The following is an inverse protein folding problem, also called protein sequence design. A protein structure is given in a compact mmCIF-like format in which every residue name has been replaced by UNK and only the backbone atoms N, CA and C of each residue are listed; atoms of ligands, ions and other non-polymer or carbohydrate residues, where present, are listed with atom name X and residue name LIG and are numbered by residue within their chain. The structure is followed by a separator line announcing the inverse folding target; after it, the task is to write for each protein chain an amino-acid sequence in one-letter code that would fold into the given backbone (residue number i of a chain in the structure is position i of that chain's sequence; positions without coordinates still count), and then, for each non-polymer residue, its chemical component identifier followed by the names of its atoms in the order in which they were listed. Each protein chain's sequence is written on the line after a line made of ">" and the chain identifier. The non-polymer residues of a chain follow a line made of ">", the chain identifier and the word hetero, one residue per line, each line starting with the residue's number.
data_IF_976487428147
#
_entry.id   IF_976487428147
#
_cell.length_a   1.000
_cell.length_b   1.000
_cell.length_c   1.000
_cell.angle_alpha   90.00
_cell.angle_beta   90.00
_cell.angle_gamma   90.00
#
_symmetry.space_group_name_H-M   'P 1'
#
loop_
_entity.id
_entity.type
_entity.pdbx_description
1 polymer ?
#
# COMPACT_ATOMS: atom_id res chain seq x y z
N UNK A 1 -8.22 -10.81 -1.93
CA UNK A 1 -7.08 -10.21 -1.89
C UNK A 1 -7.57 -8.73 -0.91
N UNK A 2 -7.87 -7.62 -1.73
CA UNK A 2 -8.31 -6.00 -1.15
C UNK A 2 -9.11 -6.18 0.25
N UNK A 3 -10.12 -7.25 0.19
CA UNK A 3 -10.80 -7.11 1.09
C UNK A 3 -10.29 -8.13 2.63
N UNK A 4 -9.74 -9.17 2.48
CA UNK A 4 -9.45 -9.72 3.50
C UNK A 4 -8.22 -8.63 3.95
N UNK A 5 -7.36 -7.68 3.00
CA UNK A 5 -6.32 -7.01 4.00
C UNK A 5 -6.86 -6.13 4.82
N UNK A 6 -8.17 -5.77 4.40
CA UNK A 6 -8.92 -4.47 5.04
C UNK A 6 -10.03 -5.19 6.51
N UNK A 7 -10.10 -6.51 6.20
CA UNK A 7 -9.87 -7.32 7.63
C UNK A 7 -9.12 -7.32 8.64
N UNK A 8 -8.30 -7.82 8.15
CA UNK A 8 -6.56 -7.88 8.92
C UNK A 8 -6.31 -6.63 9.40
N UNK A 9 -6.36 -5.55 8.35
CA UNK A 9 -6.39 -3.98 9.22
C UNK A 9 -7.35 -3.78 10.07
N UNK A 10 -8.92 -3.81 9.83
CA UNK A 10 -9.70 -3.71 10.92
C UNK A 10 -9.55 -4.30 12.30
N UNK A 11 -8.93 -5.62 12.52
CA UNK A 11 -8.60 -5.77 13.69
C UNK A 11 -7.54 -5.91 14.38
N UNK A 12 -6.63 -5.13 13.61
CA UNK A 12 -4.60 -4.55 14.32
C UNK A 12 -3.91 -5.40 14.43
N UNK A 13 -4.41 -6.70 14.00
CA UNK A 13 -3.54 -8.04 13.84
C UNK A 13 -2.00 -8.14 13.96
N UNK A 14 -1.70 -6.95 12.93
CA UNK A 14 -0.15 -6.66 12.82
C UNK A 14 0.07 -6.02 13.82
N UNK A 15 -0.50 -5.43 14.75
CA UNK A 15 0.12 -4.63 16.00
C UNK A 15 -0.24 -5.32 17.26
N UNK A 16 -1.09 -6.39 17.14
CA UNK A 16 -1.15 -7.31 18.26
C UNK A 16 0.34 -8.76 17.92
N UNK A 17 0.64 -8.85 16.85
CA UNK A 17 1.76 -9.62 16.66
C UNK A 17 3.03 -8.92 16.95
N UNK A 18 3.27 -7.65 16.47
CA UNK A 18 4.39 -7.16 17.15
C UNK A 18 4.58 -6.61 18.28
N UNK A 19 3.39 -6.74 19.32
CA UNK A 19 3.43 -6.36 20.73
C UNK A 19 3.69 -7.84 21.32
N UNK A 20 2.94 -9.05 20.66
CA UNK A 20 3.33 -10.18 21.09
C UNK A 20 5.18 -10.76 20.92
N UNK A 21 5.65 -10.09 19.64
CA UNK A 21 7.05 -10.35 19.47
C UNK A 21 7.86 -9.66 20.44
N UNK A 22 7.66 -8.04 20.44
CA UNK A 22 8.30 -7.26 22.05
C UNK A 22 8.51 -8.40 23.30
N UNK A 23 7.49 -8.81 23.55
CA UNK A 23 6.83 -9.18 24.54
C UNK A 23 8.25 -10.84 25.15
N UNK A 24 7.65 -11.30 23.68
CA UNK A 24 8.54 -12.91 23.92
C UNK A 24 10.02 -12.34 23.30
N UNK A 25 10.67 -11.49 22.67
CA UNK A 25 11.89 -11.25 21.79
C UNK A 25 12.67 -10.26 22.46
N UNK A 26 12.20 -9.42 23.86
CA UNK A 26 12.56 -8.48 23.83
C UNK A 26 13.91 -8.66 24.64
N UNK A 27 14.80 -9.60 24.69
CA UNK A 27 16.18 -10.20 24.63
C UNK A 27 16.98 -9.77 23.79
N UNK A 28 16.51 -10.21 22.15
CA UNK A 28 17.14 -9.79 21.07
C UNK A 28 17.37 -8.58 20.82
N UNK A 29 18.70 -8.29 20.26
CA UNK A 29 19.07 -6.48 20.53
C UNK A 29 18.50 -5.60 18.92
N UNK A 30 18.19 -6.89 18.37
CA UNK A 30 17.72 -6.32 17.27
C UNK A 30 15.97 -5.99 16.98
N UNK A 31 15.26 -6.73 17.74
CA UNK A 31 14.25 -6.59 17.87
C UNK A 31 13.81 -5.52 18.84
N UNK A 32 14.51 -5.17 20.44
CA UNK A 32 14.31 -3.84 20.32
C UNK A 32 14.50 -2.77 20.03
N UNK A 33 16.28 -3.12 19.19
CA UNK A 33 16.14 -1.71 17.92
C UNK A 33 15.15 -1.56 17.32
N UNK A 34 14.42 -2.40 16.57
CA UNK A 34 13.44 -2.24 15.49
C UNK A 34 11.89 -1.46 16.34
N UNK A 35 11.34 -2.27 17.18
CA UNK A 35 10.37 -1.57 18.04
C UNK A 35 10.74 -0.61 18.56
N UNK A 36 11.54 -0.36 19.20
CA UNK A 36 11.88 1.50 20.03
C UNK A 36 11.96 1.96 18.60
N UNK A 37 12.38 1.82 17.77
CA UNK A 37 12.53 3.05 16.29
C UNK A 37 10.82 3.45 15.83
N UNK A 38 10.52 2.10 16.02
CA UNK A 38 9.10 2.22 14.62
C UNK A 38 7.92 2.72 16.34
N UNK A 39 8.41 2.65 17.74
CA UNK A 39 7.07 2.96 18.20
C UNK A 39 7.45 3.87 19.21
N UNK A 40 8.66 3.99 19.77
CA UNK A 40 8.71 5.08 21.12
C UNK A 40 9.34 6.63 20.16
N UNK A 41 9.97 6.09 19.14
CA UNK A 41 10.71 7.26 18.12
C UNK A 41 9.80 8.40 17.65
N UNK A 42 8.67 7.63 16.97
CA UNK A 42 7.27 7.97 15.82
C UNK A 42 6.25 7.94 17.15
N UNK A 43 5.75 8.76 17.41
CA UNK A 43 4.11 8.69 18.20
C UNK A 43 3.40 7.76 17.53
N UNK A 44 3.30 6.45 18.22
CA UNK A 44 2.29 5.60 17.75
C UNK A 44 0.69 6.29 16.91
N UNK A 45 0.59 7.87 17.49
CA UNK A 45 -0.48 8.58 16.99
C UNK A 45 -0.33 9.15 16.21
N UNK A 46 0.76 8.99 14.89
CA UNK A 46 0.91 9.32 13.58
C UNK A 46 -0.41 8.51 12.48
N UNK A 47 -1.58 8.22 12.88
CA UNK A 47 -2.66 8.27 12.34
C UNK A 47 -2.10 8.45 10.61
N UNK A 48 -1.51 7.56 9.76
CA UNK A 48 -2.11 8.18 8.73
C UNK A 48 -2.91 9.27 7.73
N UNK A 49 -2.42 10.57 7.36
CA UNK A 49 -3.46 11.63 6.86
C UNK A 49 -4.11 10.47 5.42
N UNK A 50 -5.29 11.22 5.55
CA UNK A 50 -6.43 10.42 4.22
C UNK A 50 -6.35 10.36 3.11
N UNK A 51 -5.31 11.05 2.73
CA UNK A 51 -4.77 11.26 1.15
C UNK A 51 -3.71 10.19 0.86
N UNK A 52 -3.29 9.00 1.67
CA UNK A 52 -2.61 7.73 1.11
C UNK A 52 -4.13 6.52 0.52
N UNK A 53 -4.83 6.91 1.78
CA UNK A 53 -5.94 6.10 1.46
C UNK A 53 -6.71 6.44 0.24
N UNK A 54 -7.41 7.63 0.06
CA UNK A 54 -7.37 8.25 -1.24
C UNK A 54 -7.21 7.80 -2.22
N UNK A 55 -5.76 7.62 -2.40
CA UNK A 55 -4.87 7.31 -3.63
C UNK A 55 -4.85 6.06 -3.87
N UNK A 56 -4.58 4.73 -3.22
CA UNK A 56 -4.99 4.00 -3.38
C UNK A 56 -6.33 3.40 -3.33
N UNK A 57 -7.18 3.90 -3.15
CA UNK A 57 -9.15 4.02 -3.71
C UNK A 57 -9.40 4.28 -4.78
N UNK A 58 -8.82 5.30 -5.51
CA UNK A 58 -9.04 5.76 -6.81
C UNK A 58 -8.07 4.92 -7.76
N UNK A 59 -7.03 4.36 -6.98
CA UNK A 59 -5.89 3.08 -8.29
C UNK A 59 -7.14 1.96 -8.25
N UNK A 60 -7.23 1.35 -7.23
CA UNK A 60 -8.35 0.60 -7.46
C UNK A 60 -9.34 0.76 -8.54
N UNK A 61 -10.19 1.87 -8.02
CA UNK A 61 -11.23 2.48 -9.22
C UNK A 61 -10.56 2.40 -10.60
N UNK A 62 -9.40 2.53 -10.85
CA UNK A 62 -9.34 2.98 -12.34
C UNK A 62 -8.79 1.07 -12.46
N UNK A 63 -8.62 0.56 -11.34
CA UNK A 63 -8.17 -0.92 -11.81
C UNK A 63 -9.81 -1.81 -11.95
N UNK A 64 -10.63 -1.20 -11.89
CA UNK A 64 -12.16 -1.42 -11.58
C UNK A 64 -12.63 -1.37 -13.13
N UNK A 65 -12.39 -0.24 -13.29
CA UNK A 65 -12.87 0.32 -14.81
C UNK A 65 -12.35 0.24 -15.96
N UNK A 66 -10.95 -0.60 -15.80
CA UNK A 66 -10.09 -1.09 -17.09
C UNK A 66 -9.33 -2.42 -16.93
N UNK A 67 -9.92 -3.22 -16.00
CA UNK A 67 -9.55 -4.69 -15.64
C UNK A 67 -9.76 -5.33 -16.89
N UNK A 68 -10.75 -5.43 -18.18
CA UNK A 68 -10.42 -5.92 -18.87
C UNK A 68 -9.62 -5.55 -20.07
N UNK A 69 -8.78 -4.48 -19.66
CA UNK A 69 -7.47 -3.88 -21.19
C UNK A 69 -5.98 -4.45 -20.70
N UNK A 70 -6.11 -4.71 -19.28
CA UNK A 70 -5.08 -4.84 -18.39
C UNK A 70 -4.92 -6.36 -18.41
N UNK A 71 -3.21 -6.95 -19.04
CA UNK A 71 -3.21 -8.31 -18.41
C UNK A 71 -2.76 -8.90 -17.18
N UNK A 72 -3.64 -10.08 -16.88
CA UNK A 72 -4.10 -10.56 -15.20
C UNK A 72 -3.17 -10.25 -14.60
N UNK A 73 -1.54 -10.34 -14.72
CA UNK A 73 -0.55 -10.28 -14.07
C UNK A 73 0.17 -8.94 -13.38
N UNK A 74 -0.49 -7.97 -14.59
CA UNK A 74 -0.21 -6.49 -13.97
C UNK A 74 -1.20 -5.75 -12.78
N UNK A 75 -2.75 -6.49 -13.10
CA UNK A 75 -3.63 -6.32 -12.12
C UNK A 75 -3.50 -6.90 -10.83
N UNK A 76 -2.40 -8.20 -10.90
CA UNK A 76 -2.56 -8.50 -9.54
C UNK A 76 -1.18 -8.22 -8.90
N UNK A 77 -0.57 -7.65 -9.58
CA UNK A 77 0.53 -7.12 -8.79
C UNK A 77 0.35 -6.07 -8.52
N UNK A 78 -0.54 -4.72 -8.93
CA UNK A 78 -1.38 -3.43 -8.22
C UNK A 78 -2.28 -3.97 -7.29
N UNK A 79 -2.94 -5.20 -7.09
CA UNK A 79 -4.00 -5.17 -5.98
C UNK A 79 -3.02 -6.02 -4.82
N UNK A 80 -1.65 -6.73 -5.07
CA UNK A 80 -0.61 -7.07 -4.14
C UNK A 80 -0.21 -5.71 -3.39
N UNK A 81 0.23 -5.31 -4.29
CA UNK A 81 0.87 -3.47 -3.75
C UNK A 81 -0.09 -2.69 -2.56
N UNK A 82 -1.62 -2.34 -3.00
CA UNK A 82 -2.68 -2.44 -2.63
C UNK A 82 -3.18 -2.95 -1.21
N UNK A 83 -3.44 -4.03 -1.43
CA UNK A 83 -3.19 -5.53 -0.55
C UNK A 83 -2.39 -5.09 0.80
N UNK A 84 -0.88 -4.57 0.50
CA UNK A 84 0.23 -4.88 1.46
C UNK A 84 -0.24 -3.64 2.27
N UNK A 85 -0.51 -2.32 1.52
CA UNK A 85 -0.80 -1.07 2.22
C UNK A 85 -1.64 -1.12 2.73
N UNK A 86 -3.05 -1.71 3.34
CA UNK A 86 -3.92 -1.52 3.90
C UNK A 86 -3.93 -2.73 5.02
N UNK A 87 -3.03 -3.55 5.09
CA UNK A 87 -2.79 -4.70 6.06
C UNK A 87 -1.64 -3.95 7.15
N UNK A 88 -0.22 -3.20 6.74
CA UNK A 88 0.41 -2.14 7.26
C UNK A 88 -0.15 -1.04 8.04
N UNK A 89 -1.54 -0.68 7.14
CA UNK A 89 -2.10 0.62 7.50
C UNK A 89 -2.01 0.77 8.74
N UNK A 90 -2.11 0.45 9.72
CA UNK A 90 -2.10 0.49 11.34
C UNK A 90 -0.69 0.98 11.66
N UNK A 91 0.28 0.76 11.17
CA UNK A 91 1.95 1.19 11.33
C UNK A 91 1.85 2.22 10.18
N UNK A 92 1.83 3.38 9.80
CA UNK A 92 2.02 3.80 8.98
C UNK A 92 2.87 3.84 8.50
N UNK A 93 4.26 4.26 9.24
CA UNK A 93 5.51 3.93 8.59
C UNK A 93 6.07 2.19 8.02
N UNK A 94 5.32 1.60 8.31
CA UNK A 94 5.52 0.14 8.18
C UNK A 94 4.89 -0.06 7.06
N UNK A 95 3.66 0.73 6.49
CA UNK A 95 2.98 0.71 5.20
C UNK A 95 3.55 1.31 4.21
N UNK A 96 4.25 2.10 4.42
CA UNK A 96 4.99 3.03 3.68
C UNK A 96 6.27 2.57 3.10
N UNK A 97 7.18 1.77 3.99
CA UNK A 97 8.08 1.32 3.65
C UNK A 97 7.96 -0.16 3.32
N UNK A 98 7.01 -1.22 3.69
CA UNK A 98 6.19 -2.27 2.46
C UNK A 98 5.87 -2.23 1.47
N UNK A 99 5.08 -0.97 0.94
CA UNK A 99 4.54 -0.74 -0.04
C UNK A 99 5.10 0.04 -0.55
N UNK A 100 6.03 0.31 -0.42
CA UNK A 100 7.24 1.04 -1.28
C UNK A 100 8.47 0.22 -1.81
N UNK A 101 8.34 -1.33 -1.22
CA UNK A 101 9.11 -2.51 -2.30
C UNK A 101 8.29 -2.25 -3.55
N UNK A 102 7.40 -2.41 -3.70
CA UNK A 102 6.16 -2.96 -4.41
C UNK A 102 6.08 -1.46 -5.79
N UNK A 103 6.24 -0.46 -5.14
CA UNK A 103 6.30 0.65 -5.89
C UNK A 103 6.25 0.79 -7.58
N UNK A 104 7.60 -0.19 -7.56
CA UNK A 104 7.36 -0.98 -9.16
C UNK A 104 6.19 -1.14 -9.83
N UNK A 105 5.65 -2.24 -9.17
CA UNK A 105 4.17 -2.55 -9.64
C UNK A 105 3.26 -1.22 -10.10
N UNK A 106 3.08 -0.23 -9.69
CA UNK A 106 2.58 0.84 -9.82
C UNK A 106 3.31 1.38 -10.97
N UNK A 107 4.14 1.69 -11.13
CA UNK A 107 4.67 2.10 -12.59
C UNK A 107 4.45 0.87 -13.98
N UNK A 108 4.54 0.35 -13.47
CA UNK A 108 4.75 -0.57 -14.56
C UNK A 108 3.04 -0.95 -14.91
N UNK A 109 2.01 -0.69 -13.79
CA UNK A 109 0.47 -1.17 -13.77
C UNK A 109 0.30 0.18 -15.26
N UNK A 110 0.67 1.62 -14.83
CA UNK A 110 0.15 2.53 -15.64
C UNK A 110 0.77 2.76 -16.74
N UNK A 111 2.01 2.42 -17.09
CA UNK A 111 2.60 2.36 -18.30
C UNK A 111 1.77 1.25 -19.18
N UNK A 112 1.51 0.16 -18.49
CA UNK A 112 0.60 -0.57 -19.22
C UNK A 112 -0.96 -0.50 -19.84
N UNK A 113 -1.04 0.60 -18.51
CA UNK A 113 -2.57 0.91 -18.87
C UNK A 113 -2.81 2.18 -19.66
N UNK A 114 -1.20 2.86 -19.96
CA UNK A 114 -1.47 4.19 -20.99
C UNK A 114 -1.11 3.39 -22.46
N UNK A 115 -0.04 2.11 -22.52
CA UNK A 115 -0.48 2.03 -23.31
C UNK A 115 -1.53 1.29 -24.47
N UNK A 116 -1.91 0.58 -23.47
CA UNK A 116 -3.47 0.05 -24.04
C UNK A 116 -4.83 0.68 -24.31
N UNK A 117 -5.10 1.83 -23.63
CA UNK A 117 -5.44 3.18 -24.29
C UNK A 117 -6.05 3.83 -25.43
N UNK A 118 -6.85 3.81 -25.70
CA UNK A 118 -7.01 4.07 -27.46
C UNK A 118 -7.43 5.46 -27.57
N UNK A 119 -8.02 6.15 -26.70
CA UNK A 119 -8.88 7.29 -26.32
C UNK A 119 -7.38 8.34 -25.85
N UNK A 120 -6.75 9.40 -27.01
CA UNK A 120 -5.75 10.43 -26.33
C UNK A 120 -6.50 11.42 -24.74
N UNK A 121 -7.86 11.47 -24.87
CA UNK A 121 -7.90 12.06 -23.71
C UNK A 121 -8.08 11.24 -22.19
N UNK A 122 -8.05 9.89 -22.42
CA UNK A 122 -7.97 8.69 -21.22
C UNK A 122 -6.57 8.50 -20.95
N UNK A 123 -5.82 9.03 -22.31
CA UNK A 123 -4.52 9.07 -21.26
C UNK A 123 -3.66 9.35 -20.48
N UNK A 124 -4.33 11.24 -21.22
CA UNK A 124 -3.84 12.65 -20.61
C UNK A 124 -4.58 12.61 -19.43
N UNK A 125 -5.40 12.07 -18.80
CA UNK A 125 -6.52 12.46 -17.32
C UNK A 125 -5.78 10.72 -16.50
N UNK A 126 -4.55 10.28 -16.68
CA UNK A 126 -4.21 8.79 -16.19
C UNK A 126 -2.97 9.69 -16.06
N UNK A 127 -2.11 10.13 -16.93
CA UNK A 127 -0.89 11.13 -16.92
C UNK A 127 -0.95 12.34 -15.65
N UNK A 128 -1.95 13.42 -16.33
CA UNK A 128 -2.39 13.95 -15.25
C UNK A 128 -1.88 13.51 -13.31
N UNK A 129 -3.28 12.49 -13.30
CA UNK A 129 -3.26 11.69 -12.16
C UNK A 129 -2.23 11.28 -11.53
N UNK A 130 -1.31 10.39 -12.07
CA UNK A 130 0.39 10.33 -11.57
C UNK A 130 0.91 11.61 -11.76
N UNK A 131 0.76 12.66 -12.33
CA UNK A 131 1.81 13.64 -12.04
C UNK A 131 1.46 14.18 -10.58
N UNK A 132 0.27 13.90 -10.23
CA UNK A 132 -0.58 14.57 -8.48
C UNK A 132 -0.13 13.35 -7.90
N UNK A 133 0.71 12.37 -7.97
CA UNK A 133 0.68 11.39 -7.43
C UNK A 133 2.24 11.71 -6.71
N UNK A 134 2.79 12.10 -7.28
CA UNK A 134 4.65 12.11 -7.36
C UNK A 134 4.98 13.46 -6.23
#
# INVERSE_FOLDING_TARGET
>A
MVVIALFISSFDLIGIVIKWCNENFSNVAVFRWVFHYYFNKHDANLKMSAIPYMQRAIMLFILFLFYKRIPYTYSNLLLLYVSLFFIFSNVGVLANRVSGILLVSYAIFFSVLICNLKFKRNRLLIILYMFFLT
#
